data_IF_279195487125
#
_entry.id   IF_279195487125
#
_cell.length_a   1.000
_cell.length_b   1.000
_cell.length_c   1.000
_cell.angle_alpha   90.00
_cell.angle_beta   90.00
_cell.angle_gamma   90.00
#
_symmetry.space_group_name_H-M   'P 1'
#
loop_
_entity.id
_entity.type
_entity.pdbx_description
1 polymer ?
#
# COMPACT_ATOMS: atom_id res chain seq x y z
N UNK A 1 12.22 6.90 -17.05
CA UNK A 1 11.43 6.36 -18.61
C UNK A 1 9.95 5.76 -18.10
N UNK A 2 9.01 5.99 -18.54
CA UNK A 2 7.87 5.21 -18.05
C UNK A 2 7.82 4.11 -19.00
N UNK A 3 7.20 3.25 -18.33
CA UNK A 3 7.44 1.86 -18.98
C UNK A 3 6.76 1.49 -20.41
N UNK A 4 7.17 0.94 -21.69
CA UNK A 4 6.50 0.88 -22.73
C UNK A 4 5.48 -0.07 -22.72
N UNK A 5 4.62 0.85 -23.38
CA UNK A 5 3.18 -0.18 -23.23
C UNK A 5 3.51 -1.56 -23.96
N UNK A 6 2.41 -2.48 -23.57
CA UNK A 6 2.75 -3.93 -24.31
C UNK A 6 2.36 -3.97 -25.64
N UNK A 7 3.06 -4.53 -25.94
CA UNK A 7 3.15 -4.79 -27.68
C UNK A 7 1.68 -4.97 -28.09
N UNK A 8 0.72 -4.07 -28.35
CA UNK A 8 -0.63 -4.52 -29.23
C UNK A 8 -0.23 -6.36 -29.77
N UNK A 9 -0.99 -7.55 -30.04
CA UNK A 9 -0.71 -8.40 -31.00
C UNK A 9 -0.64 -7.78 -32.34
N UNK A 10 0.37 -8.43 -33.38
CA UNK A 10 0.38 -7.98 -34.45
C UNK A 10 -1.35 -8.54 -35.22
N UNK A 11 -1.55 -7.47 -36.13
CA UNK A 11 -2.14 -7.28 -36.67
C UNK A 11 -3.88 -8.18 -36.66
N UNK A 12 -4.66 -7.40 -35.79
CA UNK A 12 -5.80 -7.93 -35.26
C UNK A 12 -7.09 -6.68 -35.50
N UNK A 13 -7.67 -6.41 -36.28
CA UNK A 13 -9.46 -5.55 -37.04
C UNK A 13 -9.95 -5.41 -35.52
N UNK A 14 -9.41 -6.39 -34.63
CA UNK A 14 -10.56 -7.26 -32.84
C UNK A 14 -10.80 -5.37 -32.11
N UNK A 15 -11.65 -5.06 -32.05
CA UNK A 15 -12.48 -4.23 -31.37
C UNK A 15 -11.31 -4.36 -29.85
N UNK A 16 -11.19 -3.02 -29.42
CA UNK A 16 -9.72 -3.18 -28.36
C UNK A 16 -10.24 -1.93 -27.39
N UNK A 17 -10.28 -2.01 -26.38
CA UNK A 17 -10.17 -0.75 -25.54
C UNK A 17 -9.09 0.26 -25.74
N UNK A 18 -7.93 -0.22 -26.00
CA UNK A 18 -6.69 0.37 -25.99
C UNK A 18 -6.13 1.20 -27.29
N UNK A 19 -7.21 1.35 -28.19
CA UNK A 19 -7.11 1.34 -29.50
C UNK A 19 -7.61 3.27 -30.19
N UNK A 20 -7.51 3.33 -30.75
CA UNK A 20 -8.03 4.52 -31.61
C UNK A 20 -9.79 4.37 -31.49
N UNK A 21 -10.57 5.42 -30.63
CA UNK A 21 -11.96 4.82 -30.78
C UNK A 21 -12.50 5.15 -32.47
N UNK A 22 -13.27 4.81 -33.19
CA UNK A 22 -13.50 5.07 -34.20
C UNK A 22 -14.78 5.85 -33.54
N UNK A 23 -15.01 7.51 -34.38
CA UNK A 23 -15.81 8.29 -33.86
C UNK A 23 -17.17 8.16 -33.93
N UNK A 24 -17.45 8.54 -32.49
CA UNK A 24 -19.18 8.75 -32.22
C UNK A 24 -20.06 7.38 -32.94
N UNK A 25 -19.69 6.56 -32.28
CA UNK A 25 -20.60 5.29 -31.97
C UNK A 25 -21.74 5.23 -31.16
N UNK A 26 -23.11 5.29 -31.86
CA UNK A 26 -24.03 5.46 -31.02
C UNK A 26 -24.04 3.92 -30.05
N UNK A 27 -24.33 4.55 -29.14
CA UNK A 27 -24.66 3.64 -27.91
C UNK A 27 -26.01 2.78 -27.94
N UNK A 28 -26.03 1.44 -27.73
CA UNK A 28 -27.65 1.00 -27.69
C UNK A 28 -28.42 1.44 -26.51
N UNK A 29 -29.66 1.09 -26.90
CA UNK A 29 -30.86 2.72 -25.90
C UNK A 29 -30.72 2.56 -24.80
N UNK A 30 -29.41 3.16 -24.45
CA UNK A 30 -29.55 3.71 -22.29
C UNK A 30 -30.82 4.42 -22.10
N UNK A 31 -31.72 4.20 -22.84
CA UNK A 31 -33.57 5.12 -22.65
C UNK A 31 -33.29 5.19 -21.28
N UNK A 32 -32.73 6.51 -21.09
CA UNK A 32 -33.57 7.21 -20.08
C UNK A 32 -34.62 7.32 -20.33
N UNK A 33 -35.83 7.05 -20.45
CA UNK A 33 -37.22 7.50 -20.95
C UNK A 33 -37.80 8.34 -19.86
N UNK A 34 -37.66 9.49 -19.68
CA UNK A 34 -38.11 10.04 -18.82
C UNK A 34 -39.70 9.58 -19.23
N UNK A 35 -40.34 9.05 -18.30
CA UNK A 35 -41.53 8.88 -17.99
C UNK A 35 -42.04 10.00 -16.88
N UNK A 36 -42.64 10.74 -18.33
CA UNK A 36 -43.92 11.90 -18.13
C UNK A 36 -44.61 11.09 -16.70
N UNK A 37 -45.09 11.55 -16.05
CA UNK A 37 -46.26 11.20 -15.03
C UNK A 37 -47.16 11.26 -15.50
N UNK A 38 -48.06 10.77 -16.79
CA UNK A 38 -49.50 10.84 -17.04
C UNK A 38 -50.43 10.45 -15.74
N UNK A 39 -51.36 11.81 -15.16
CA UNK A 39 -51.82 11.69 -13.93
C UNK A 39 -53.13 10.06 -13.36
N UNK A 40 -52.23 9.18 -13.45
CA UNK A 40 -52.63 8.10 -13.33
C UNK A 40 -51.85 7.08 -12.95
N UNK A 41 -50.35 7.34 -12.00
CA UNK A 41 -49.79 6.43 -11.59
C UNK A 41 -50.51 5.79 -10.36
N UNK A 42 -51.14 4.52 -10.49
CA UNK A 42 -51.15 3.33 -10.10
C UNK A 42 -49.99 2.72 -10.34
N UNK A 43 -49.12 1.81 -9.28
CA UNK A 43 -47.88 1.39 -9.79
C UNK A 43 -48.24 0.15 -11.37
N UNK A 44 -47.80 -0.12 -11.96
CA UNK A 44 -48.23 -1.19 -13.17
C UNK A 44 -48.30 -2.72 -12.56
N UNK A 45 -49.85 -3.01 -12.86
CA UNK A 45 -49.93 -4.36 -11.96
C UNK A 45 -48.96 -5.23 -12.35
N UNK A 46 -48.24 -6.45 -11.69
CA UNK A 46 -47.74 -7.43 -12.36
C UNK A 46 -47.98 -8.58 -12.94
N UNK A 47 -47.63 -8.48 -14.30
CA UNK A 47 -48.39 -8.94 -15.64
C UNK A 47 -48.27 -10.24 -15.01
N UNK A 48 -48.84 -11.53 -15.36
CA UNK A 48 -48.47 -13.04 -14.29
C UNK A 48 -49.01 -13.59 -16.22
N UNK A 49 -48.25 -14.69 -16.25
CA UNK A 49 -48.09 -15.95 -17.37
C UNK A 49 -47.58 -16.86 -16.51
N UNK A 50 -47.97 -18.28 -17.63
CA UNK A 50 -47.31 -19.29 -17.27
C UNK A 50 -46.55 -19.89 -18.22
N UNK A 51 -45.54 -20.18 -17.88
CA UNK A 51 -44.42 -20.86 -18.86
C UNK A 51 -44.41 -21.70 -19.70
N UNK A 52 -44.81 -21.64 -20.88
CA UNK A 52 -44.80 -22.44 -22.18
C UNK A 52 -44.19 -24.07 -22.30
N UNK A 53 -42.99 -24.00 -21.66
CA UNK A 53 -42.39 -25.38 -21.24
C UNK A 53 -42.91 -26.36 -20.32
N UNK A 54 -42.59 -25.78 -18.81
CA UNK A 54 -43.31 -26.27 -17.49
C UNK A 54 -44.14 -25.78 -17.19
N UNK A 55 -45.14 -25.34 -17.42
CA UNK A 55 -46.21 -24.66 -16.98
C UNK A 55 -46.28 -24.02 -15.53
N UNK A 56 -45.28 -23.10 -14.96
CA UNK A 56 -44.84 -23.09 -13.78
C UNK A 56 -45.02 -21.55 -13.99
N UNK A 57 -46.13 -20.55 -13.23
CA UNK A 57 -46.38 -19.61 -12.82
C UNK A 57 -45.62 -18.36 -12.85
N UNK A 58 -45.30 -17.54 -13.04
CA UNK A 58 -44.45 -16.67 -13.67
C UNK A 58 -44.50 -15.17 -13.15
N UNK A 59 -44.55 -14.05 -12.52
CA UNK A 59 -44.72 -12.59 -11.98
C UNK A 59 -43.70 -12.13 -12.55
N UNK A 60 -43.90 -10.72 -13.76
CA UNK A 60 -43.20 -9.95 -14.11
C UNK A 60 -42.81 -8.68 -13.55
N UNK A 61 -41.96 -8.64 -12.68
CA UNK A 61 -41.58 -7.34 -11.36
C UNK A 61 -41.21 -6.16 -12.81
N UNK A 62 -40.36 -6.51 -13.60
CA UNK A 62 -40.24 -5.26 -14.71
C UNK A 62 -40.96 -4.60 -15.54
N UNK A 63 -42.33 -5.04 -15.40
CA UNK A 63 -43.54 -4.98 -16.68
C UNK A 63 -43.30 -3.66 -17.75
N UNK A 64 -43.28 -3.89 -18.95
CA UNK A 64 -43.32 -3.39 -19.71
C UNK A 64 -41.71 -2.53 -20.12
N UNK A 65 -40.38 -2.98 -19.09
CA UNK A 65 -39.06 -3.25 -19.40
C UNK A 65 -38.26 -4.29 -19.84
N UNK A 66 -38.77 -5.72 -18.97
CA UNK A 66 -38.48 -6.73 -19.08
C UNK A 66 -38.44 -7.20 -20.94
N UNK A 67 -37.42 -7.80 -21.55
CA UNK A 67 -37.55 -8.54 -22.62
C UNK A 67 -37.13 -9.86 -22.73
N UNK A 68 -37.09 -10.10 -22.00
CA UNK A 68 -36.24 -11.70 -21.66
C UNK A 68 -36.60 -12.33 -20.32
N UNK A 69 -37.06 -13.47 -20.19
CA UNK A 69 -37.20 -13.98 -18.90
C UNK A 69 -36.84 -15.80 -18.86
N UNK A 70 -35.26 -16.02 -17.99
CA UNK A 70 -35.61 -17.25 -17.53
C UNK A 70 -36.19 -18.06 -16.53
N UNK A 71 -36.97 -19.18 -16.93
CA UNK A 71 -38.03 -19.38 -15.70
C UNK A 71 -37.38 -20.15 -14.66
N UNK A 72 -37.67 -19.57 -13.62
CA UNK A 72 -37.09 -19.96 -12.42
C UNK A 72 -37.57 -21.45 -11.44
N UNK A 73 -38.53 -22.01 -12.49
CA UNK A 73 -38.62 -23.48 -12.17
C UNK A 73 -38.00 -24.87 -13.47
N UNK A 74 -37.46 -24.11 -14.63
CA UNK A 74 -37.53 -25.22 -15.31
C UNK A 74 -36.06 -24.47 -16.32
N UNK A 75 -35.69 -23.23 -16.11
CA UNK A 75 -34.32 -22.68 -16.31
C UNK A 75 -34.87 -22.34 -18.29
N UNK A 76 -35.82 -22.55 -18.85
CA UNK A 76 -36.02 -22.28 -20.19
C UNK A 76 -36.05 -20.69 -20.10
N UNK A 77 -35.33 -20.10 -21.30
CA UNK A 77 -35.05 -18.53 -21.82
C UNK A 77 -36.49 -18.41 -22.64
N UNK A 78 -37.17 -17.56 -22.12
CA UNK A 78 -38.49 -16.76 -22.84
C UNK A 78 -38.41 -15.31 -23.56
N UNK A 79 -38.77 -15.04 -24.53
CA UNK A 79 -39.08 -13.64 -25.15
C UNK A 79 -40.55 -13.10 -25.24
N UNK A 80 -40.35 -11.93 -23.65
CA UNK A 80 -41.95 -11.49 -23.65
C UNK A 80 -42.01 -10.45 -24.13
N UNK A 81 -41.07 -9.69 -24.78
CA UNK A 81 -41.27 -9.13 -25.48
C UNK A 81 -42.25 -8.61 -26.38
N UNK A 82 -43.24 -9.20 -26.62
CA UNK A 82 -44.45 -9.29 -26.84
C UNK A 82 -45.57 -10.03 -26.17
N UNK A 83 -46.76 -9.80 -26.59
CA UNK A 83 -47.86 -10.11 -25.81
C UNK A 83 -47.99 -12.01 -26.12
N UNK A 84 -47.48 -12.62 -27.33
CA UNK A 84 -47.06 -13.99 -27.11
C UNK A 84 -45.86 -14.57 -27.06
N UNK A 85 -46.00 -15.15 -25.63
CA UNK A 85 -44.29 -15.30 -25.07
C UNK A 85 -43.80 -16.54 -25.79
N UNK A 86 -42.53 -16.39 -25.89
CA UNK A 86 -42.23 -17.46 -27.05
C UNK A 86 -40.90 -18.07 -25.92
N UNK A 87 -40.47 -19.26 -26.80
CA UNK A 87 -39.62 -19.74 -26.20
C UNK A 87 -38.01 -19.39 -26.84
N UNK A 88 -37.10 -18.91 -26.59
CA UNK A 88 -35.64 -18.30 -27.05
C UNK A 88 -34.99 -19.84 -26.95
N UNK A 89 -34.53 -20.25 -25.58
CA UNK A 89 -33.90 -21.40 -25.33
C UNK A 89 -34.59 -22.59 -24.70
N UNK A 90 -34.95 -24.00 -24.77
CA UNK A 90 -35.31 -24.94 -23.49
C UNK A 90 -34.33 -25.40 -22.80
N UNK A 91 -34.58 -25.51 -21.48
CA UNK A 91 -33.30 -26.41 -20.34
C UNK A 91 -34.20 -27.26 -19.79
N UNK A 92 -33.81 -28.36 -19.64
CA UNK A 92 -34.27 -29.37 -18.71
C UNK A 92 -33.50 -30.12 -17.58
N UNK A 93 -32.36 -29.20 -16.96
CA UNK A 93 -31.56 -29.77 -16.28
C UNK A 93 -31.95 -29.29 -14.57
N UNK A 94 -31.49 -29.56 -13.85
CA UNK A 94 -32.10 -28.86 -12.09
C UNK A 94 -31.56 -27.36 -12.30
N UNK A 95 -32.60 -27.22 -11.57
CA UNK A 95 -32.34 -25.21 -11.44
C UNK A 95 -31.43 -24.87 -9.89
N UNK A 96 -30.36 -24.23 -10.71
CA UNK A 96 -29.48 -23.62 -9.87
C UNK A 96 -29.89 -23.63 -7.77
N UNK A 97 -29.66 -23.71 -7.03
CA UNK A 97 -29.77 -23.13 -5.91
C UNK A 97 -28.68 -21.49 -5.65
N UNK A 98 -29.56 -20.47 -5.51
CA UNK A 98 -29.15 -19.21 -5.54
C UNK A 98 -27.99 -19.24 -4.10
N UNK A 99 -26.80 -18.01 -3.85
CA UNK A 99 -27.22 -17.45 -2.86
C UNK A 99 -27.69 -16.91 -2.32
N UNK A 100 -28.27 -16.01 -3.24
CA UNK A 100 -29.09 -14.89 -2.95
C UNK A 100 -30.52 -15.05 -4.28
N UNK A 101 -31.65 -15.39 -3.68
CA UNK A 101 -32.36 -16.07 -4.07
C UNK A 101 -33.51 -15.04 -4.64
N UNK A 102 -33.90 -15.15 -6.45
CA UNK A 102 -34.83 -14.36 -7.26
C UNK A 102 -36.14 -13.90 -5.97
N UNK A 103 -36.56 -12.72 -6.30
CA UNK A 103 -37.71 -11.88 -5.22
C UNK A 103 -36.82 -11.11 -4.31
N UNK A 104 -35.63 -11.67 -3.94
CA UNK A 104 -35.42 -11.41 -2.50
C UNK A 104 -35.19 -9.25 -2.51
N UNK A 105 -35.38 -9.05 -1.36
CA UNK A 105 -35.60 -7.55 -1.34
C UNK A 105 -34.71 -7.56 -0.22
N UNK A 106 -33.93 -6.16 -0.53
CA UNK A 106 -33.14 -5.75 0.65
C UNK A 106 -32.88 -3.65 0.22
N UNK A 107 -32.23 -3.15 1.42
CA UNK A 107 -31.95 -1.96 1.02
C UNK A 107 -30.25 -1.29 0.96
N UNK A 108 -29.57 -1.61 -0.05
CA UNK A 108 -28.80 -1.24 -0.60
C UNK A 108 -28.35 0.74 -0.27
N UNK A 109 -27.59 1.10 0.11
CA UNK A 109 -26.95 2.65 0.35
C UNK A 109 -28.50 3.20 0.18
N UNK A 110 -29.57 3.00 1.25
CA UNK A 110 -30.97 3.87 1.20
C UNK A 110 -31.81 3.76 0.17
N UNK A 111 -31.42 2.53 -0.67
CA UNK A 111 -32.34 2.40 -2.10
C UNK A 111 -32.68 0.98 -1.70
N UNK A 112 -34.35 0.78 -1.99
CA UNK A 112 -34.37 -0.90 -1.90
C UNK A 112 -34.58 -1.34 -3.44
N UNK A 113 -33.99 -2.48 -3.38
CA UNK A 113 -33.80 -3.26 -4.33
C UNK A 113 -34.52 -4.90 -4.50
N UNK A 114 -34.85 -5.31 -5.23
CA UNK A 114 -35.31 -6.31 -6.12
C UNK A 114 -34.64 -7.29 -6.61
N UNK A 115 -34.44 -8.05 -6.36
CA UNK A 115 -33.46 -9.21 -7.36
C UNK A 115 -34.20 -10.14 -8.14
N UNK A 116 -34.06 -9.68 -9.49
CA UNK A 116 -34.85 -9.79 -10.82
C UNK A 116 -34.37 -10.97 -12.00
N UNK A 117 -32.93 -10.92 -11.62
CA UNK A 117 -32.52 -11.76 -12.68
C UNK A 117 -31.10 -12.47 -12.05
N UNK A 118 -30.76 -13.07 -12.89
CA UNK A 118 -29.01 -13.89 -12.62
C UNK A 118 -28.84 -14.54 -13.50
N UNK A 119 -27.26 -14.24 -13.33
CA UNK A 119 -26.69 -14.98 -14.77
C UNK A 119 -25.54 -15.33 -14.16
N UNK A 120 -24.81 -16.07 -14.54
CA UNK A 120 -22.95 -16.79 -14.30
C UNK A 120 -22.35 -16.59 -15.15
N UNK A 121 -21.17 -15.92 -15.50
CA UNK A 121 -20.58 -15.81 -16.79
C UNK A 121 -19.09 -16.48 -16.39
N UNK A 122 -18.04 -16.98 -17.26
CA UNK A 122 -16.58 -17.07 -16.86
C UNK A 122 -15.79 -16.73 -17.87
N UNK A 123 -14.61 -16.56 -18.48
CA UNK A 123 -13.54 -16.44 -19.07
C UNK A 123 -13.45 -17.43 -19.96
N UNK A 124 -13.45 -17.36 -21.01
CA UNK A 124 -13.32 -18.71 -21.68
C UNK A 124 -13.61 -20.10 -20.93
N UNK A 125 -14.66 -20.10 -20.18
CA UNK A 125 -14.99 -21.35 -19.43
C UNK A 125 -14.52 -21.69 -17.87
N UNK A 126 -13.32 -20.04 -18.22
CA UNK A 126 -12.33 -20.35 -16.31
C UNK A 126 -13.43 -19.47 -15.73
N UNK A 127 -12.42 -19.28 -14.10
CA UNK A 127 -12.68 -17.99 -13.51
C UNK A 127 -14.27 -17.77 -13.05
N UNK A 128 -14.93 -18.87 -13.02
CA UNK A 128 -16.75 -18.16 -13.39
C UNK A 128 -16.76 -17.19 -12.09
N UNK A 129 -18.03 -15.82 -12.02
CA UNK A 129 -18.52 -15.11 -11.17
C UNK A 129 -19.98 -15.54 -11.73
N UNK A 130 -20.45 -14.50 -10.61
CA UNK A 130 -22.04 -14.74 -10.15
C UNK A 130 -22.69 -13.34 -10.28
N UNK A 131 -23.49 -12.83 -10.93
CA UNK A 131 -24.07 -12.05 -11.62
C UNK A 131 -25.20 -11.34 -11.42
N UNK A 132 -26.24 -10.58 -10.58
CA UNK A 132 -27.22 -10.51 -10.11
C UNK A 132 -27.88 -8.95 -10.92
N UNK A 133 -28.96 -9.35 -11.23
CA UNK A 133 -29.60 -7.98 -11.80
C UNK A 133 -30.62 -7.36 -10.82
N UNK A 134 -30.45 -6.71 -10.17
CA UNK A 134 -31.27 -5.84 -9.26
C UNK A 134 -31.80 -4.46 -10.16
N UNK A 135 -33.62 -4.47 -9.50
CA UNK A 135 -34.42 -3.43 -10.14
C UNK A 135 -35.05 -2.43 -8.75
N UNK A 136 -35.18 -1.60 -9.45
CA UNK A 136 -36.04 -0.29 -8.19
C UNK A 136 -36.87 0.06 -9.50
N UNK A 137 -37.98 0.53 -9.44
CA UNK A 137 -38.74 1.22 -10.22
C UNK A 137 -38.35 2.79 -10.39
N UNK A 138 -37.81 3.29 -9.82
CA UNK A 138 -37.25 4.42 -9.68
C UNK A 138 -35.70 4.84 -10.20
N UNK A 139 -34.99 4.11 -9.80
CA UNK A 139 -33.64 4.30 -9.95
C UNK A 139 -33.14 3.40 -10.91
N UNK A 140 -33.91 2.44 -11.22
CA UNK A 140 -33.80 2.02 -12.72
C UNK A 140 -32.83 0.33 -12.11
N UNK A 141 -31.70 -0.16 -12.96
CA UNK A 141 -30.97 -1.27 -12.44
C UNK A 141 -29.96 -1.53 -12.29
N UNK A 142 -29.65 -2.25 -11.29
CA UNK A 142 -27.65 -2.36 -10.56
C UNK A 142 -28.07 -3.78 -10.77
N UNK A 143 -26.63 -4.06 -11.12
CA UNK A 143 -25.36 -5.14 -10.78
C UNK A 143 -24.98 -5.66 -9.41
N UNK A 144 -25.02 -6.72 -9.19
CA UNK A 144 -24.99 -7.01 -8.06
C UNK A 144 -23.78 -8.51 -8.38
N UNK A 145 -22.53 -8.38 -8.10
CA UNK A 145 -21.53 -9.26 -9.05
C UNK A 145 -20.55 -9.50 -7.83
N UNK A 146 -20.28 -11.02 -7.72
CA UNK A 146 -19.45 -11.77 -7.24
C UNK A 146 -18.46 -12.73 -7.88
N UNK A 147 -17.56 -13.14 -7.65
CA UNK A 147 -16.80 -14.52 -7.26
C UNK A 147 -16.53 -15.26 -6.33
N UNK A 148 -17.36 -14.94 -5.22
CA UNK A 148 -17.52 -15.39 -3.75
C UNK A 148 -16.41 -14.72 -2.97
N UNK A 149 -15.27 -13.84 -3.49
CA UNK A 149 -14.37 -13.28 -2.40
C UNK A 149 -14.86 -12.42 -1.78
N UNK A 150 -16.11 -11.40 -2.51
CA UNK A 150 -16.88 -10.56 -1.72
C UNK A 150 -17.69 -9.63 -2.96
N UNK A 151 -18.39 -9.10 -2.71
CA UNK A 151 -19.67 -8.21 -3.37
C UNK A 151 -18.97 -6.73 -3.93
N UNK A 152 -19.53 -6.22 -5.43
CA UNK A 152 -19.62 -5.16 -5.49
C UNK A 152 -20.72 -4.96 -6.21
N UNK A 153 -21.17 -3.54 -6.46
CA UNK A 153 -22.35 -2.95 -7.03
C UNK A 153 -22.02 -2.23 -7.92
N UNK A 154 -22.08 -2.62 -9.20
CA UNK A 154 -21.81 -1.75 -10.70
C UNK A 154 -23.43 -1.13 -11.41
N UNK A 155 -22.87 -0.46 -11.97
CA UNK A 155 -24.10 0.83 -12.42
C UNK A 155 -23.20 0.75 -14.06
N UNK A 156 -24.38 0.99 -15.28
CA UNK A 156 -24.04 1.31 -16.45
C UNK A 156 -23.54 2.95 -16.52
N UNK A 157 -22.54 2.88 -17.19
CA UNK A 157 -22.56 4.17 -17.33
C UNK A 157 -22.93 4.78 -18.52
N UNK A 158 -23.49 6.15 -19.07
CA UNK A 158 -24.54 6.54 -20.00
C UNK A 158 -23.05 7.81 -20.70
N UNK A 159 -22.15 7.52 -20.58
CA UNK A 159 -21.00 8.28 -21.22
C UNK A 159 -19.54 7.19 -21.23
N UNK A 160 -19.32 7.45 -22.85
CA UNK A 160 -17.75 7.09 -22.40
C UNK A 160 -16.73 7.37 -21.52
N UNK A 161 -16.00 6.48 -21.05
CA UNK A 161 -14.67 7.18 -20.14
C UNK A 161 -13.79 7.89 -20.89
N UNK A 162 -13.14 9.08 -20.15
CA UNK A 162 -11.96 9.63 -20.52
C UNK A 162 -10.79 9.18 -20.83
N UNK A 163 -10.46 9.24 -22.10
CA UNK A 163 -9.19 8.00 -22.27
C UNK A 163 -7.72 9.65 -21.72
N UNK A 164 -7.53 9.04 -21.09
CA UNK A 164 -5.99 10.04 -20.41
C UNK A 164 -4.76 9.33 -20.98
N UNK A 165 -4.41 8.27 -21.33
CA UNK A 165 -3.60 7.94 -22.30
C UNK A 165 -3.56 6.23 -23.00
N UNK A 166 -2.36 6.09 -23.49
CA UNK A 166 -2.40 4.64 -23.83
C UNK A 166 -2.35 3.37 -22.74
N UNK A 167 -2.36 4.29 -21.19
CA UNK A 167 -2.10 3.03 -19.70
C UNK A 167 -3.52 2.94 -19.04
N UNK A 168 -4.80 3.93 -19.75
CA UNK A 168 -5.89 3.47 -18.62
C UNK A 168 -6.78 4.62 -18.93
N UNK A 169 -8.03 5.10 -17.98
CA UNK A 169 -9.22 5.74 -18.32
C UNK A 169 -9.57 6.52 -17.06
N UNK A 170 -9.82 7.45 -17.52
CA UNK A 170 -11.03 8.48 -16.36
C UNK A 170 -12.16 8.55 -16.47
N UNK A 171 -12.67 8.46 -15.13
CA UNK A 171 -14.44 8.70 -14.72
C UNK A 171 -14.48 9.39 -13.88
N UNK A 172 -15.30 10.58 -14.05
CA UNK A 172 -15.56 12.09 -13.10
C UNK A 172 -14.34 12.18 -12.48
N UNK A 173 -13.02 12.59 -12.83
CA UNK A 173 -11.73 12.52 -12.46
C UNK A 173 -11.43 11.96 -11.72
N UNK A 174 -11.35 10.89 -11.91
CA UNK A 174 -10.55 9.71 -11.04
C UNK A 174 -10.33 8.86 -12.07
N UNK A 175 -8.92 8.41 -12.14
CA UNK A 175 -7.65 7.30 -12.75
C UNK A 175 -8.05 5.89 -12.54
N UNK A 176 -8.07 4.89 -13.64
CA UNK A 176 -8.29 3.82 -13.32
C UNK A 176 -6.84 2.81 -14.12
N UNK A 177 -6.46 1.73 -13.59
CA UNK A 177 -5.22 1.00 -14.13
C UNK A 177 -6.01 -0.05 -14.67
N UNK A 178 -4.97 -0.56 -16.06
CA UNK A 178 -5.33 -2.22 -16.53
C UNK A 178 -5.16 -2.91 -15.46
N UNK A 179 -6.29 -4.10 -15.51
CA UNK A 179 -5.92 -4.90 -14.31
C UNK A 179 -6.47 -6.63 -15.21
N UNK A 180 -7.20 -6.86 -16.02
CA UNK A 180 -7.98 -7.79 -16.58
C UNK A 180 -7.57 -7.27 -18.23
N UNK A 181 -6.38 -8.40 -18.73
CA UNK A 181 -6.47 -7.58 -20.29
C UNK A 181 -7.84 -8.20 -21.02
N UNK A 182 -7.65 -8.04 -22.39
CA UNK A 182 -8.78 -8.03 -23.43
C UNK A 182 -8.85 -9.49 -23.65
N UNK A 183 -10.15 -10.25 -23.03
CA UNK A 183 -10.43 -11.55 -23.24
C UNK A 183 -12.12 -11.47 -23.41
N UNK A 184 -13.33 -13.19 -23.53
CA UNK A 184 -13.74 -13.32 -24.05
C UNK A 184 -14.61 -13.61 -22.78
N UNK A 185 -15.49 -13.22 -21.95
CA UNK A 185 -16.52 -13.22 -21.26
C UNK A 185 -17.96 -14.38 -21.93
N UNK A 186 -18.75 -15.63 -21.45
CA UNK A 186 -19.46 -16.30 -22.12
C UNK A 186 -20.44 -16.47 -20.70
N UNK A 187 -21.67 -16.42 -20.92
CA UNK A 187 -22.69 -16.60 -20.55
C UNK A 187 -23.25 -17.93 -20.16
N UNK A 188 -23.22 -18.39 -19.01
CA UNK A 188 -22.79 -19.99 -18.82
C UNK A 188 -24.50 -20.82 -18.37
N UNK A 189 -24.68 -19.69 -17.44
CA UNK A 189 -25.92 -19.64 -17.01
C UNK A 189 -27.25 -18.23 -16.38
N UNK A 190 -28.34 -18.48 -16.97
CA UNK A 190 -28.90 -17.83 -16.67
C UNK A 190 -31.03 -18.11 -16.22
N UNK A 191 -31.30 -17.05 -15.04
CA UNK A 191 -32.13 -17.11 -14.73
C UNK A 191 -32.97 -15.78 -14.17
N UNK A 192 -34.10 -16.00 -13.88
CA UNK A 192 -35.11 -14.52 -14.18
C UNK A 192 -35.31 -13.41 -15.10
N UNK A 193 -35.61 -12.24 -14.99
CA UNK A 193 -35.93 -11.22 -15.92
C UNK A 193 -34.84 -10.27 -16.35
N UNK A 194 -34.68 -9.97 -17.69
CA UNK A 194 -33.59 -9.03 -17.92
C UNK A 194 -34.49 -7.99 -19.09
N UNK A 195 -33.47 -7.25 -19.12
CA UNK A 195 -34.21 -6.03 -20.07
C UNK A 195 -33.65 -5.82 -21.13
N UNK A 196 -32.75 -6.88 -21.42
CA UNK A 196 -32.27 -7.43 -22.87
C UNK A 196 -32.45 -9.04 -23.47
N UNK A 197 -32.08 -9.41 -24.68
CA UNK A 197 -32.54 -11.00 -24.85
C UNK A 197 -31.55 -11.70 -24.74
N UNK A 198 -31.09 -12.18 -23.31
CA UNK A 198 -29.95 -12.76 -22.75
C UNK A 198 -30.08 -14.04 -23.08
N UNK A 199 -29.06 -14.88 -23.67
CA UNK A 199 -29.17 -16.43 -23.95
C UNK A 199 -27.79 -17.10 -23.36
N UNK A 200 -28.17 -18.31 -23.10
CA UNK A 200 -26.61 -19.18 -22.62
C UNK A 200 -25.66 -19.36 -23.81
N UNK A 201 -24.11 -19.19 -24.03
CA UNK A 201 -23.68 -19.09 -24.91
C UNK A 201 -23.36 -18.05 -25.78
N UNK A 202 -24.09 -16.30 -25.15
CA UNK A 202 -23.74 -15.23 -25.31
C UNK A 202 -22.21 -14.91 -25.18
N UNK A 203 -21.66 -14.97 -26.06
CA UNK A 203 -19.93 -13.91 -25.76
C UNK A 203 -19.80 -13.03 -26.09
N UNK A 204 -18.91 -11.83 -25.29
CA UNK A 204 -18.38 -10.42 -25.41
C UNK A 204 -17.08 -10.61 -25.22
N UNK A 205 -16.22 -9.68 -25.92
CA UNK A 205 -15.37 -8.84 -25.39
C UNK A 205 -14.87 -8.06 -24.22
N UNK A 206 -14.53 -8.44 -23.26
CA UNK A 206 -14.31 -7.80 -21.89
C UNK A 206 -12.66 -7.13 -21.17
N UNK A 207 -12.58 -6.31 -21.11
CA UNK A 207 -11.38 -5.52 -20.20
C UNK A 207 -11.71 -4.88 -19.23
N UNK A 208 -10.80 -5.11 -18.41
CA UNK A 208 -11.00 -4.38 -16.57
C UNK A 208 -10.10 -3.25 -16.18
N UNK A 209 -10.34 -2.14 -15.24
CA UNK A 209 -9.73 -1.26 -15.05
C UNK A 209 -10.33 -0.85 -13.54
N UNK A 210 -8.93 -0.81 -12.46
CA UNK A 210 -9.35 -0.65 -11.20
C UNK A 210 -8.63 1.01 -10.45
N UNK A 211 -9.05 0.99 -9.61
CA UNK A 211 -8.57 1.60 -8.45
C UNK A 211 -9.07 1.01 -7.21
N UNK A 212 -8.60 1.69 -6.05
CA UNK A 212 -8.73 0.81 -5.07
C UNK A 212 -10.12 1.42 -4.69
N UNK A 213 -11.45 0.84 -4.31
CA UNK A 213 -12.86 0.83 -4.03
C UNK A 213 -13.34 0.68 -5.50
N UNK A 214 -13.15 0.89 -6.51
CA UNK A 214 -13.97 0.48 -8.24
C UNK A 214 -13.28 0.07 -9.07
N UNK A 215 -13.88 -0.82 -9.91
CA UNK A 215 -13.94 -1.06 -11.10
C UNK A 215 -14.69 -0.78 -12.38
N UNK A 216 -13.64 -0.36 -13.37
CA UNK A 216 -14.46 -0.20 -14.60
C UNK A 216 -14.39 -1.05 -15.40
N UNK A 217 -15.42 -1.31 -16.19
CA UNK A 217 -15.34 -2.53 -16.94
C UNK A 217 -16.11 -1.99 -18.41
N UNK A 218 -15.54 -2.63 -19.56
CA UNK A 218 -15.51 -2.27 -20.88
C UNK A 218 -15.81 -3.94 -21.59
N UNK A 219 -16.94 -3.74 -22.17
CA UNK A 219 -17.56 -4.75 -22.92
C UNK A 219 -18.08 -4.38 -24.33
N UNK A 220 -17.67 -5.41 -25.14
CA UNK A 220 -18.15 -4.97 -26.43
C UNK A 220 -18.74 -6.32 -26.78
N UNK A 221 -19.71 -5.76 -27.96
CA UNK A 221 -20.85 -6.61 -28.72
C UNK A 221 -20.94 -6.41 -29.99
N UNK A 222 -20.50 -7.11 -31.28
CA UNK A 222 -20.99 -6.71 -32.48
C UNK A 222 -20.82 -5.36 -32.70
N UNK A 223 -21.82 -4.32 -32.60
CA UNK A 223 -21.33 -3.02 -33.20
C UNK A 223 -21.98 -2.04 -31.76
N UNK A 224 -21.51 -2.36 -30.87
CA UNK A 224 -22.06 -2.15 -29.23
C UNK A 224 -21.04 -2.28 -28.19
N UNK A 225 -20.69 -1.12 -27.57
CA UNK A 225 -19.71 -0.48 -26.54
C UNK A 225 -20.03 -0.50 -25.19
N UNK A 226 -20.76 -1.45 -24.19
CA UNK A 226 -20.86 -0.91 -22.70
C UNK A 226 -19.88 -1.17 -21.94
N UNK A 227 -19.91 0.25 -20.85
CA UNK A 227 -19.11 0.66 -20.28
C UNK A 227 -19.90 0.14 -18.66
N UNK A 228 -18.93 0.16 -17.64
CA UNK A 228 -20.13 -0.18 -15.95
C UNK A 228 -19.07 0.23 -15.17
N UNK A 229 -19.43 0.23 -14.14
CA UNK A 229 -18.68 1.33 -12.69
C UNK A 229 -19.03 0.65 -11.75
N UNK A 230 -18.28 -0.74 -11.17
CA UNK A 230 -18.71 -1.35 -10.26
C UNK A 230 -18.22 -0.76 -8.71
N UNK A 231 -18.72 -0.45 -7.63
CA UNK A 231 -17.65 -0.24 -6.30
C UNK A 231 -18.38 -1.29 -5.55
N UNK A 232 -17.20 -1.85 -4.73
CA UNK A 232 -16.50 -3.19 -3.65
C UNK A 232 -17.56 -2.08 -2.53
N UNK A 233 -18.38 -3.37 -2.03
CA UNK A 233 -19.24 -3.30 -1.11
C UNK A 233 -18.81 -3.70 0.26
N UNK A 234 -18.72 -3.19 1.47
CA UNK A 234 -18.36 -3.87 2.61
C UNK A 234 -18.74 -5.12 3.19
N UNK A 235 -18.40 -5.54 4.03
CA UNK A 235 -18.61 -6.90 3.93
C UNK A 235 -19.87 -7.21 4.63
N UNK A 236 -20.56 -6.07 5.41
CA UNK A 236 -21.69 -6.11 5.94
C UNK A 236 -22.78 -5.35 5.14
N UNK A 237 -22.26 -4.54 3.64
CA UNK A 237 -23.54 -3.92 3.77
C UNK A 237 -24.29 -5.24 2.55
N UNK A 238 -23.99 -6.38 2.12
CA UNK A 238 -25.35 -7.35 1.89
C UNK A 238 -25.62 -7.91 2.53
N UNK A 239 -24.84 -8.18 4.23
CA UNK A 239 -25.36 -8.68 5.51
C UNK A 239 -26.82 -8.06 5.47
N UNK A 240 -26.88 -7.03 5.84
CA UNK A 240 -27.16 -6.08 6.62
C UNK A 240 -28.34 -5.89 5.21
N UNK A 241 -28.37 -6.01 3.71
CA UNK A 241 -29.27 -5.40 3.45
C UNK A 241 -30.24 -6.77 2.42
N UNK A 242 -29.48 -8.12 2.93
CA UNK A 242 -29.98 -9.37 2.36
C UNK A 242 -30.38 -10.49 3.18
N UNK A 243 -29.74 -10.46 4.49
CA UNK A 243 -29.26 -11.62 5.39
C UNK A 243 -28.49 -12.41 4.96
N UNK A 244 -27.76 -12.29 3.89
CA UNK A 244 -26.43 -13.22 3.49
C UNK A 244 -25.38 -13.09 4.07
N UNK A 245 -24.99 -14.70 5.09
CA UNK A 245 -23.76 -14.54 5.52
C UNK A 245 -22.40 -13.95 4.75
N UNK A 246 -21.77 -12.65 5.18
CA UNK A 246 -20.27 -12.09 5.14
C UNK A 246 -19.42 -12.63 4.57
N UNK A 247 -18.80 -13.05 3.71
CA UNK A 247 -18.18 -13.85 2.57
C UNK A 247 -16.85 -13.52 4.02
N UNK A 248 -16.51 -15.25 4.11
CA UNK A 248 -15.19 -14.76 5.13
C UNK A 248 -14.02 -14.31 4.57
N UNK A 249 -13.45 -13.33 4.72
CA UNK A 249 -12.22 -12.96 4.32
C UNK A 249 -11.03 -14.15 4.14
N UNK A 250 -10.81 -14.66 2.87
CA UNK A 250 -10.15 -15.94 2.39
C UNK A 250 -9.67 -15.68 1.28
N UNK A 251 -8.17 -15.87 0.65
CA UNK A 251 -7.69 -16.00 -0.75
C UNK A 251 -7.37 -14.92 -0.78
N UNK A 252 -7.10 -15.00 -2.47
CA UNK A 252 -6.53 -13.06 -3.06
C UNK A 252 -7.13 -12.32 -2.95
N UNK A 253 -6.63 -10.89 -2.39
CA UNK A 253 -7.46 -9.27 -2.03
C UNK A 253 -7.95 -9.72 -3.86
N UNK A 254 -9.84 -8.98 -3.54
CA UNK A 254 -10.14 -8.69 -5.25
C UNK A 254 -9.17 -7.38 -6.00
N UNK A 255 -9.59 -7.59 -7.28
CA UNK A 255 -8.87 -6.76 -8.29
C UNK A 255 -8.90 -4.95 -7.43
N UNK A 256 -10.13 -4.58 -7.07
CA UNK A 256 -10.49 -2.96 -6.63
C UNK A 256 -10.39 -3.21 -5.07
N UNK A 257 -9.58 -4.06 -4.41
CA UNK A 257 -9.48 -4.05 -2.89
C UNK A 257 -9.08 -2.63 -2.20
N UNK A 258 -9.35 -1.95 -1.93
CA UNK A 258 -8.52 -1.18 -1.02
C UNK A 258 -7.84 -2.05 0.20
N UNK A 259 -5.86 -1.71 -0.11
CA UNK A 259 -5.23 -2.35 1.04
C UNK A 259 -5.62 -1.51 2.67
N UNK A 260 -5.87 -2.69 3.54
CA UNK A 260 -5.97 -1.88 4.86
C UNK A 260 -5.35 -1.73 5.29
N UNK A 261 -4.02 -1.71 4.94
CA UNK A 261 -2.62 -1.26 5.72
C UNK A 261 -2.47 0.35 5.27
N UNK A 262 -3.24 0.99 3.89
CA UNK A 262 -2.49 2.13 3.27
C UNK A 262 -2.48 2.96 4.32
N UNK A 263 -3.68 3.08 4.80
CA UNK A 263 -4.19 4.71 5.72
C UNK A 263 -2.92 4.52 7.09
N UNK A 264 -2.78 3.22 7.78
CA UNK A 264 -1.75 2.90 8.71
C UNK A 264 -0.53 3.29 8.29
N UNK A 265 -0.05 2.38 7.25
CA UNK A 265 1.12 2.78 6.92
C UNK A 265 1.73 4.10 6.33
N UNK A 266 0.74 4.74 6.09
CA UNK A 266 0.87 6.72 5.66
C UNK A 266 0.92 7.23 7.03
N UNK A 267 0.01 7.19 7.92
CA UNK A 267 -0.11 7.79 9.54
C UNK A 267 1.38 7.47 10.23
N UNK A 268 1.74 6.25 10.48
CA UNK A 268 3.19 5.20 10.98
C UNK A 268 4.09 6.47 10.20
N UNK A 269 4.09 6.04 8.61
CA UNK A 269 5.40 7.03 8.23
C UNK A 269 5.62 8.55 8.75
N UNK A 270 4.29 9.10 8.36
CA UNK A 270 4.22 10.77 8.87
C UNK A 270 5.01 10.85 10.19
N UNK A 271 3.91 10.39 11.71
CA UNK A 271 4.36 10.08 12.56
C UNK A 271 6.30 9.66 12.74
N UNK A 272 6.83 8.86 12.17
CA UNK A 272 7.89 8.37 12.33
C UNK A 272 8.68 9.60 12.00
N UNK A 273 8.32 10.30 10.86
CA UNK A 273 8.91 11.44 10.64
C UNK A 273 8.96 12.36 11.02
N UNK A 274 7.77 12.43 11.58
CA UNK A 274 7.84 13.55 12.76
C UNK A 274 8.58 13.70 13.57
N UNK A 275 9.12 12.28 14.87
CA UNK A 275 9.53 11.70 15.82
C UNK A 275 11.07 12.21 15.45
N UNK A 276 11.66 11.38 13.43
CA UNK A 276 12.54 11.73 13.56
C UNK A 276 13.25 12.77 13.41
N UNK A 277 12.56 13.99 12.90
CA UNK A 277 12.89 15.26 12.66
C UNK A 277 12.99 15.68 14.37
N UNK A 278 11.95 15.77 14.76
CA UNK A 278 12.23 15.93 16.31
C UNK A 278 13.53 15.76 17.16
N UNK A 279 14.14 14.32 17.00
CA UNK A 279 15.25 13.46 17.51
C UNK A 279 16.79 14.53 16.70
N UNK A 280 16.73 14.63 15.31
CA UNK A 280 17.36 15.35 14.56
C UNK A 280 17.87 16.59 15.43
N UNK A 281 16.28 18.01 15.18
CA UNK A 281 16.61 19.35 16.06
C UNK A 281 16.79 19.09 17.58
N UNK A 282 16.51 17.89 18.46
CA UNK A 282 16.86 17.78 19.78
C UNK A 282 18.52 18.02 19.51
N UNK A 283 19.05 16.71 18.96
CA UNK A 283 20.21 16.81 18.69
C UNK A 283 21.03 17.61 18.58
N UNK A 284 20.51 18.45 17.52
CA UNK A 284 21.59 19.76 17.36
C UNK A 284 21.46 20.76 17.98
N UNK A 285 20.08 20.80 18.99
CA UNK A 285 20.05 21.57 19.75
C UNK A 285 20.78 21.49 21.12
N UNK A 286 20.71 20.53 21.56
CA UNK A 286 21.66 19.86 22.69
C UNK A 286 22.66 18.98 22.72
N UNK A 287 23.52 18.30 21.12
CA UNK A 287 24.64 18.43 20.69
C UNK A 287 25.78 19.34 20.39
N UNK A 288 25.60 20.18 20.03
CA UNK A 288 26.40 20.97 19.83
C UNK A 288 27.63 21.02 20.59
N UNK A 289 28.88 21.09 20.58
CA UNK A 289 29.91 21.24 21.29
C UNK A 289 30.03 22.80 21.09
N UNK A 290 30.89 23.49 21.77
CA UNK A 290 31.18 25.14 22.06
C UNK A 290 32.39 25.09 23.14
N UNK A 291 33.10 26.44 22.70
CA UNK A 291 33.93 26.41 24.02
C UNK A 291 35.52 25.36 23.64
N UNK A 292 35.89 25.40 22.82
CA UNK A 292 36.83 24.29 22.97
C UNK A 292 37.69 24.69 23.96
N UNK A 293 38.68 24.11 24.97
CA UNK A 293 39.56 24.13 25.75
C UNK A 293 40.60 23.05 25.71
N UNK A 294 41.62 23.47 25.33
CA UNK A 294 43.32 22.46 25.53
C UNK A 294 44.35 22.35 26.05
N UNK A 295 44.86 21.28 26.51
CA UNK A 295 46.08 20.43 26.79
C UNK A 295 46.49 20.35 25.79
N UNK A 296 48.11 20.20 26.08
CA UNK A 296 49.44 19.29 25.69
C UNK A 296 49.98 18.72 26.52
N UNK A 297 49.63 17.70 26.16
CA UNK A 297 50.65 16.61 27.14
C UNK A 297 51.96 16.30 26.42
N UNK A 298 53.17 16.64 26.60
CA UNK A 298 54.17 15.80 26.15
C UNK A 298 54.74 14.95 26.92
N UNK A 299 55.26 13.89 26.51
CA UNK A 299 55.66 12.71 27.27
C UNK A 299 57.28 12.47 27.03
N UNK A 300 57.76 11.68 27.84
CA UNK A 300 59.36 12.01 28.36
C UNK A 300 59.41 10.66 27.98
N UNK A 301 60.69 10.02 27.34
CA UNK A 301 61.13 9.11 27.23
C UNK A 301 61.87 8.07 28.30
N UNK A 302 61.80 8.58 29.49
CA UNK A 302 61.83 7.63 30.71
C UNK A 302 60.58 7.15 30.92
N UNK A 303 59.31 6.75 30.43
CA UNK A 303 58.14 6.14 30.99
C UNK A 303 57.03 6.72 31.54
N UNK A 304 58.00 8.17 32.45
CA UNK A 304 56.94 8.46 33.56
C UNK A 304 55.42 8.97 32.87
N UNK A 305 54.84 9.13 33.71
CA UNK A 305 53.20 9.43 33.91
C UNK A 305 53.29 10.83 33.38
N UNK A 306 52.76 11.48 32.85
CA UNK A 306 52.95 12.80 32.55
C UNK A 306 51.41 13.29 33.08
N UNK A 307 50.80 14.56 33.62
CA UNK A 307 49.90 15.12 34.13
C UNK A 307 49.76 16.36 33.48
N UNK A 308 48.28 17.13 32.98
CA UNK A 308 48.41 18.69 32.66
C UNK A 308 46.76 18.60 33.15
N UNK A 309 46.63 20.10 33.26
CA UNK A 309 45.09 20.67 34.10
C UNK A 309 44.66 20.99 33.01
N UNK A 310 42.94 21.56 32.26
CA UNK A 310 42.48 22.13 31.55
C UNK A 310 41.35 22.94 32.32
N UNK A 311 41.39 24.36 32.32
CA UNK A 311 40.25 24.90 33.05
C UNK A 311 39.97 25.99 33.27
N UNK A 312 39.47 26.75 33.80
CA UNK A 312 38.24 26.05 34.79
C UNK A 312 36.98 26.17 32.81
N UNK A 313 36.28 25.55 32.99
CA UNK A 313 34.81 25.36 32.28
C UNK A 313 34.01 25.63 33.02
N UNK A 314 32.88 26.22 32.79
CA UNK A 314 31.82 27.00 33.31
C UNK A 314 30.25 26.29 32.44
N UNK A 315 29.78 25.06 33.27
CA UNK A 315 28.63 24.62 32.49
C UNK A 315 27.43 25.03 33.27
N UNK A 316 26.97 25.96 32.74
CA UNK A 316 25.76 26.88 32.89
C UNK A 316 24.62 26.38 32.90
N UNK A 317 23.82 25.01 32.45
CA UNK A 317 22.69 24.34 32.15
C UNK A 317 22.91 23.71 33.27
N UNK A 318 21.59 23.08 33.34
CA UNK A 318 21.30 22.15 35.03
C UNK A 318 22.34 21.05 34.47
N UNK A 319 22.05 20.29 33.52
CA UNK A 319 22.69 19.08 33.54
C UNK A 319 23.11 19.69 32.15
N UNK A 320 24.70 19.53 31.61
CA UNK A 320 25.21 19.35 30.29
C UNK A 320 26.21 18.09 30.04
N UNK A 321 26.42 17.86 28.78
CA UNK A 321 27.22 16.88 28.70
C UNK A 321 28.89 17.33 28.42
N UNK A 322 29.57 16.85 28.35
CA UNK A 322 31.11 16.74 28.25
C UNK A 322 31.57 16.42 27.20
N UNK A 323 32.53 16.87 26.16
CA UNK A 323 33.35 15.71 25.45
C UNK A 323 34.76 16.09 25.50
N UNK A 324 35.25 15.00 26.39
CA UNK A 324 37.01 15.09 26.15
C UNK A 324 37.78 14.35 24.98
N UNK A 325 38.68 14.84 23.71
CA UNK A 325 38.76 14.86 22.88
C UNK A 325 40.59 14.19 22.93
N UNK A 326 41.24 13.45 22.39
CA UNK A 326 42.79 13.54 22.47
C UNK A 326 42.83 12.91 20.89
N UNK A 327 43.98 13.79 20.82
CA UNK A 327 44.57 13.56 19.17
C UNK A 327 46.22 13.21 19.97
N UNK A 328 46.75 12.44 19.26
CA UNK A 328 48.28 12.24 19.16
C UNK A 328 48.51 11.74 17.39
N UNK A 329 48.62 12.87 16.73
CA UNK A 329 49.02 12.51 15.28
C UNK A 329 50.30 11.76 14.73
N UNK A 330 51.42 12.15 16.25
CA UNK A 330 52.74 11.27 15.72
C UNK A 330 52.98 10.08 16.08
N UNK A 331 52.04 9.26 16.95
CA UNK A 331 52.01 8.04 17.47
C UNK A 331 51.81 7.07 17.02
N UNK A 332 53.03 5.74 16.49
CA UNK A 332 53.36 4.82 15.32
C UNK A 332 53.60 3.99 16.31
N UNK A 333 53.01 2.16 16.08
CA UNK A 333 53.56 1.26 16.89
C UNK A 333 53.69 1.64 18.68
N UNK A 334 52.32 2.23 19.59
CA UNK A 334 52.49 2.80 20.63
C UNK A 334 50.98 3.18 20.35
N UNK A 335 50.54 2.87 21.99
CA UNK A 335 49.48 3.73 22.04
C UNK A 335 49.74 4.62 23.99
N UNK A 336 48.51 5.30 24.17
CA UNK A 336 48.96 6.30 25.06
C UNK A 336 47.50 5.97 25.84
N UNK A 337 47.65 5.70 27.08
CA UNK A 337 47.03 5.69 28.27
C UNK A 337 46.43 7.13 28.61
N UNK A 338 44.98 7.25 28.56
CA UNK A 338 44.35 8.59 29.02
C UNK A 338 43.38 7.94 30.52
N UNK A 339 43.50 8.78 31.54
CA UNK A 339 42.83 8.67 32.42
C UNK A 339 42.37 10.62 32.48
N UNK A 340 40.90 10.37 32.87
CA UNK A 340 40.49 11.98 32.83
C UNK A 340 40.06 12.15 34.13
N UNK A 341 40.16 13.20 35.26
CA UNK A 341 39.15 13.87 36.34
C UNK A 341 38.46 14.64 35.78
N UNK A 342 37.12 15.00 35.91
CA UNK A 342 36.35 16.35 36.01
C UNK A 342 36.30 16.91 37.21
N UNK A 343 36.64 17.05 38.11
CA UNK A 343 36.43 18.17 39.07
C UNK A 343 35.55 19.16 39.44
N UNK A 344 34.68 19.03 39.71
CA UNK A 344 33.55 20.58 40.71
C UNK A 344 34.84 21.08 41.61
N UNK A 345 35.04 22.91 41.36
CA UNK A 345 35.68 23.50 42.31
C UNK A 345 34.85 23.70 43.53
N UNK A 346 33.78 23.54 43.22
CA UNK A 346 32.99 23.95 44.40
C UNK A 346 32.41 22.77 45.44
N UNK A 347 32.13 22.14 45.04
CA UNK A 347 31.85 20.79 45.55
C UNK A 347 32.64 19.61 46.20
N UNK A 348 33.80 19.79 44.87
CA UNK A 348 34.66 18.12 45.24
C UNK A 348 34.15 17.17 44.40
N UNK A 349 32.79 17.15 43.74
CA UNK A 349 32.83 16.04 43.11
C UNK A 349 33.36 15.52 42.06
N UNK A 350 33.83 14.70 41.45
CA UNK A 350 34.95 14.05 40.62
C UNK A 350 34.09 12.95 39.93
N UNK A 351 34.37 13.44 38.48
CA UNK A 351 33.75 12.22 37.13
C UNK A 351 34.95 11.97 36.53
N UNK A 352 35.15 10.64 36.11
CA UNK A 352 36.27 9.88 35.60
C UNK A 352 35.96 9.16 34.39
N UNK A 353 36.60 9.16 33.80
CA UNK A 353 36.53 8.60 32.26
C UNK A 353 38.11 7.73 31.96
N UNK A 354 38.56 6.81 31.39
CA UNK A 354 39.53 6.33 30.44
C UNK A 354 39.22 5.99 29.23
N UNK A 355 40.54 6.40 28.79
CA UNK A 355 40.60 5.89 27.04
C UNK A 355 41.84 5.68 26.69
N UNK A 356 42.20 5.04 25.44
CA UNK A 356 43.15 5.20 24.45
C UNK A 356 43.31 5.59 23.56
N UNK A 357 44.50 6.12 23.29
CA UNK A 357 45.25 6.39 21.54
C UNK A 357 46.42 5.95 21.23
N UNK A 358 45.70 4.87 20.07
CA UNK A 358 46.44 4.00 19.57
C UNK A 358 46.23 3.92 18.58
N UNK A 359 47.47 3.49 17.77
CA UNK A 359 48.06 3.31 16.17
C UNK A 359 48.89 2.37 16.01
N UNK A 360 48.68 1.14 15.07
CA UNK A 360 49.43 0.04 14.69
C UNK A 360 49.50 0.09 13.57
N UNK A 361 50.74 -0.08 12.91
CA UNK A 361 50.69 -0.66 11.38
C UNK A 361 51.69 -1.51 11.10
N UNK A 362 51.80 -2.69 9.92
CA UNK A 362 52.98 -3.57 9.69
C UNK A 362 52.65 -4.35 8.51
N UNK A 363 53.61 -5.18 8.03
CA UNK A 363 53.00 -5.73 6.65
C UNK A 363 53.42 -7.49 7.48
N UNK A 364 52.76 -8.06 6.92
CA UNK A 364 52.48 -9.67 7.24
C UNK A 364 52.73 -10.43 5.71
N UNK A 365 52.12 -11.48 5.44
CA UNK A 365 51.50 -12.60 4.59
C UNK A 365 50.58 -12.00 3.76
N UNK A 366 49.92 -11.63 4.32
CA UNK A 366 48.34 -11.21 4.04
C UNK A 366 48.48 -9.86 3.23
N UNK A 367 49.64 -8.82 3.40
CA UNK A 367 49.62 -7.38 3.06
C UNK A 367 50.14 -6.45 3.64
N UNK A 368 49.85 -5.18 3.71
CA UNK A 368 49.92 -4.30 4.63
C UNK A 368 48.76 -4.30 5.65
N UNK A 369 48.94 -4.12 7.16
CA UNK A 369 47.66 -3.32 7.87
C UNK A 369 47.97 -2.07 8.73
N UNK A 370 46.95 -2.51 9.25
CA UNK A 370 46.90 -0.82 10.01
C UNK A 370 45.52 -1.11 10.77
N UNK A 371 45.69 -0.82 12.33
CA UNK A 371 44.73 -0.61 13.74
C UNK A 371 44.93 0.60 14.44
N UNK A 372 43.56 0.47 14.82
CA UNK A 372 43.55 1.89 16.07
C UNK A 372 43.06 3.15 15.37
N UNK A 373 43.47 3.84 15.88
CA UNK A 373 43.09 5.47 16.00
C UNK A 373 43.77 6.09 16.73
N UNK A 374 44.54 7.26 15.74
CA UNK A 374 45.34 8.10 16.58
C UNK A 374 44.38 9.32 17.52
N UNK A 375 43.28 8.88 17.43
CA UNK A 375 42.00 9.72 17.70
C UNK A 375 41.28 8.96 18.51
N UNK A 376 40.78 9.59 19.92
CA UNK A 376 39.68 9.00 20.91
C UNK A 376 38.79 9.99 21.48
N UNK A 377 38.06 10.10 21.87
CA UNK A 377 36.90 10.56 22.47
C UNK A 377 35.81 10.10 23.88
N UNK A 378 36.31 10.75 24.88
CA UNK A 378 34.60 10.40 26.43
C UNK A 378 34.22 11.43 26.41
N UNK A 379 32.86 11.26 26.76
CA UNK A 379 32.14 11.65 26.87
C UNK A 379 31.13 11.42 28.11
N UNK A 380 31.16 12.50 28.80
CA UNK A 380 30.30 12.50 30.45
C UNK A 380 28.87 13.01 30.18
N UNK A 381 27.98 12.45 30.51
CA UNK A 381 26.63 12.89 29.99
C UNK A 381 26.33 13.38 31.75
N UNK A 382 24.81 13.94 31.60
CA UNK A 382 24.28 14.91 32.74
C UNK A 382 25.55 15.23 33.71
N UNK A 383 26.46 15.89 33.36
CA UNK A 383 27.08 16.82 34.70
C UNK A 383 26.39 18.05 34.96
N UNK A 384 26.14 18.27 36.63
CA UNK A 384 25.61 18.96 36.64
C UNK A 384 25.95 20.42 36.53
N UNK A 385 25.18 21.74 36.49
CA UNK A 385 25.92 23.09 36.46
C UNK A 385 26.71 23.33 37.32
N UNK A 386 28.25 23.95 37.33
CA UNK A 386 29.13 24.46 37.98
C UNK A 386 30.43 24.62 37.08
N UNK A 387 31.29 25.14 37.87
CA UNK A 387 32.70 25.53 37.36
C UNK A 387 33.65 23.98 37.51
N UNK A 388 34.15 23.70 36.22
CA UNK A 388 35.00 22.21 36.20
C UNK A 388 36.45 22.73 35.99
N UNK A 389 37.46 21.44 36.77
CA UNK A 389 38.73 21.53 36.07
C UNK A 389 39.21 19.36 35.60
N UNK A 390 39.14 19.87 34.46
CA UNK A 390 39.79 18.56 34.02
C UNK A 390 41.53 18.78 34.10
N UNK A 391 41.71 16.90 34.78
CA UNK A 391 42.96 17.18 35.01
C UNK A 391 43.11 15.55 34.18
N UNK A 392 44.20 15.91 33.50
CA UNK A 392 44.56 14.31 32.45
C UNK A 392 45.84 13.82 32.98
N UNK A 393 45.82 12.69 32.95
CA UNK A 393 47.25 11.93 33.09
C UNK A 393 47.39 11.25 31.99
N UNK A 394 48.65 11.03 31.62
CA UNK A 394 48.88 10.16 30.23
C UNK A 394 50.00 9.53 30.26
N UNK A 395 49.86 8.15 30.08
CA UNK A 395 51.08 7.20 29.96
C UNK A 395 51.38 6.77 28.60
N UNK A 396 52.86 7.01 28.10
CA UNK A 396 52.95 6.92 26.74
C UNK A 396 53.84 5.10 26.54
N UNK A 397 53.22 4.18 25.82
CA UNK A 397 53.53 2.49 25.78
C UNK A 397 53.88 2.62 24.28
N UNK A 398 55.08 1.75 24.57
CA UNK A 398 55.46 1.28 22.54
C UNK A 398 55.26 -0.46 22.49
N UNK A 399 55.06 -0.62 21.71
CA UNK A 399 55.62 -2.14 21.30
C UNK A 399 56.40 -2.05 20.09
N UNK A 400 57.11 -2.81 20.58
CA UNK A 400 58.41 -2.98 19.89
C UNK A 400 59.33 -4.58 19.79
N UNK A 401 59.51 -4.93 18.77
CA UNK A 401 60.01 -6.10 18.39
C UNK A 401 59.51 -7.55 19.72
N UNK A 402 58.79 -7.66 20.01
CA UNK A 402 58.71 -8.39 21.16
C UNK A 402 58.77 -7.56 22.84
N UNK A 403 59.20 -6.17 22.50
CA UNK A 403 59.32 -6.09 24.16
C UNK A 403 58.56 -4.33 24.48
N UNK A 404 57.95 -4.65 25.61
CA UNK A 404 57.76 -3.26 26.11
C UNK A 404 58.24 -2.49 26.01
N UNK A 405 58.42 -1.10 25.76
CA UNK A 405 58.99 0.41 26.54
C UNK A 405 57.93 1.92 25.97
N UNK A 406 58.62 2.37 26.15
CA UNK A 406 57.93 4.02 26.50
C UNK A 406 57.87 3.99 24.77
N UNK A 407 57.09 5.10 24.82
CA UNK A 407 57.04 6.11 23.56
C UNK A 407 57.87 7.14 23.58
N UNK A 408 58.94 7.15 22.52
CA UNK A 408 59.31 8.42 22.66
C UNK A 408 58.70 9.60 22.11
N UNK A 409 59.06 11.43 22.77
CA UNK A 409 58.34 12.24 22.15
C UNK A 409 57.24 12.39 21.56
N UNK A 410 56.23 11.50 22.35
CA UNK A 410 54.88 11.43 22.03
C UNK A 410 54.09 12.32 22.38
N UNK A 411 53.11 13.26 21.73
CA UNK A 411 52.95 14.09 22.19
C UNK A 411 50.83 14.01 22.23
N UNK A 412 50.63 14.18 22.90
CA UNK A 412 49.13 14.10 22.60
C UNK A 412 48.36 15.52 23.26
N UNK A 413 47.21 15.87 21.90
CA UNK A 413 46.37 17.11 22.30
C UNK A 413 44.93 16.69 23.07
N UNK A 414 44.67 17.22 24.35
CA UNK A 414 43.33 16.96 24.64
C UNK A 414 42.54 18.03 24.95
N UNK A 415 41.64 18.24 23.95
CA UNK A 415 40.47 19.14 23.92
C UNK A 415 39.45 18.52 24.62
N UNK A 416 38.79 19.40 25.06
CA UNK A 416 37.66 19.58 26.52
C UNK A 416 36.77 20.89 25.64
N UNK A 417 35.16 20.09 25.40
CA UNK A 417 34.43 21.18 24.80
C UNK A 417 32.88 21.10 25.72
N UNK A 418 32.23 21.35 25.86
CA UNK A 418 30.68 21.77 26.39
C UNK A 418 30.11 20.91 25.39
N UNK A 419 29.56 20.21 25.46
CA UNK A 419 28.55 19.48 25.01
C UNK A 419 28.69 18.41 24.48
N UNK A 420 28.02 16.92 24.08
CA UNK A 420 28.42 16.18 23.51
C UNK A 420 26.88 15.38 22.07
N UNK A 421 27.44 15.12 20.71
CA UNK A 421 26.54 14.17 20.43
C UNK A 421 26.56 12.88 20.45
N UNK A 422 26.07 12.15 21.08
CA UNK A 422 25.76 10.11 21.06
C UNK A 422 25.01 9.85 20.10
N UNK A 423 25.66 9.80 18.57
CA UNK A 423 25.87 9.35 17.47
C UNK A 423 24.94 7.80 17.41
N UNK A 424 25.53 7.16 18.19
CA UNK A 424 24.82 5.80 18.56
C UNK A 424 23.36 5.84 18.47
N UNK A 425 23.44 6.38 20.06
CA UNK A 425 22.12 6.44 20.20
C UNK A 425 20.99 6.84 19.39
N UNK A 426 21.48 7.62 18.67
CA UNK A 426 20.57 8.60 17.89
C UNK A 426 20.06 8.20 16.80
N UNK A 427 21.22 7.11 16.28
CA UNK A 427 21.44 5.94 14.98
C UNK A 427 19.82 4.90 15.52
N UNK A 428 20.62 4.20 16.45
CA UNK A 428 19.40 3.30 17.33
C UNK A 428 17.74 4.09 17.31
N UNK A 429 18.11 4.94 17.77
CA UNK A 429 16.74 5.57 17.96
C UNK A 429 15.95 5.68 16.32
N UNK A 430 16.37 6.15 15.84
CA UNK A 430 15.75 6.61 14.30
C UNK A 430 15.78 5.49 13.67
N UNK A 431 16.46 3.83 14.11
CA UNK A 431 15.76 2.99 13.65
C UNK A 431 14.43 1.96 13.90
N UNK A 432 14.32 1.88 15.68
CA UNK A 432 13.47 2.05 16.25
C UNK A 432 12.32 2.75 15.73
N UNK A 433 12.38 3.97 15.49
CA UNK A 433 10.97 4.61 15.32
C UNK A 433 10.58 4.23 13.95
N UNK A 434 11.34 3.76 12.51
CA UNK A 434 10.78 3.52 12.02
C UNK A 434 10.71 2.22 11.61
N UNK A 435 10.92 0.95 12.90
CA UNK A 435 10.57 -0.35 12.52
C UNK A 435 8.64 -0.02 12.38
N UNK A 436 8.07 0.19 13.25
CA UNK A 436 6.69 0.26 12.96
C UNK A 436 6.23 0.23 11.78
N UNK A 437 6.83 1.62 10.84
CA UNK A 437 6.31 2.17 9.51
C UNK A 437 6.53 1.29 8.39
N UNK A 438 8.20 0.90 8.69
CA UNK A 438 8.23 0.19 7.80
C UNK A 438 7.48 -1.51 8.15
N UNK A 439 7.26 -1.73 9.11
CA UNK A 439 6.73 -3.19 9.19
C UNK A 439 4.71 -2.77 8.55
N UNK A 440 4.09 -1.56 8.72
CA UNK A 440 2.72 -1.25 7.98
C UNK A 440 3.20 -1.32 6.46
N UNK A 441 4.15 -0.63 5.95
CA UNK A 441 4.42 -0.08 4.76
C UNK A 441 4.61 -1.40 3.83
N UNK A 442 5.28 -2.82 4.78
CA UNK A 442 5.64 -3.99 3.99
C UNK A 442 4.22 -4.77 3.86
N UNK A 443 3.25 -4.50 5.02
CA UNK A 443 2.08 -5.23 4.90
C UNK A 443 1.29 -4.82 3.99
N UNK A 444 1.30 -3.30 3.57
CA UNK A 444 0.31 -3.12 2.30
C UNK A 444 1.27 -3.53 0.82
N UNK A 445 2.71 -3.84 0.67
CA UNK A 445 3.29 -4.01 -0.48
C UNK A 445 3.10 -5.14 -0.60
N UNK A 446 2.77 -5.95 0.34
CA UNK A 446 2.33 -7.39 0.53
C UNK A 446 0.71 -7.76 -0.20
N UNK A 447 0.07 -7.26 0.48
CA UNK A 447 -1.50 -7.11 -0.01
C UNK A 447 -1.28 -6.36 -1.52
N UNK A 448 -0.42 -5.42 -1.87
CA UNK A 448 -0.50 -4.97 -3.36
C UNK A 448 -0.04 -5.83 -4.14
N UNK A 449 1.01 -7.07 -3.90
CA UNK A 449 1.42 -7.74 -4.54
C UNK A 449 0.45 -8.70 -4.83
N UNK A 450 0.07 -9.47 -3.70
CA UNK A 450 -1.16 -10.62 -3.89
C UNK A 450 -2.38 -9.77 -4.57
N UNK A 451 -2.62 -8.65 -4.56
CA UNK A 451 -3.81 -8.17 -5.57
C UNK A 451 -2.86 -8.23 -6.89
N UNK A 452 -2.12 -7.57 -6.58
CA UNK A 452 -1.57 -7.66 -8.59
C UNK A 452 -1.12 -9.17 -8.96
N UNK A 453 -0.85 -10.33 -8.41
CA UNK A 453 -0.55 -11.76 -9.01
C UNK A 453 -1.83 -12.19 -9.55
N UNK A 454 -2.84 -11.39 -9.03
CA UNK A 454 -4.16 -11.76 -9.94
C UNK A 454 -4.42 -10.50 -11.50
N UNK A 455 -3.44 -10.24 -11.72
CA UNK A 455 -3.92 -9.17 -12.94
C UNK A 455 -2.74 -9.82 -14.03
N UNK A 456 -3.30 -9.63 -15.15
CA UNK A 456 -2.97 -9.87 -16.57
C UNK A 456 -1.15 -8.73 -16.93
N UNK A 457 -1.32 -7.74 -16.52
CA UNK A 457 -0.42 -6.76 -16.07
C UNK A 457 0.70 -6.95 -15.22
N UNK A 458 0.90 -7.96 -14.41
CA UNK A 458 1.72 -8.44 -13.47
C UNK A 458 2.83 -8.76 -13.88
N UNK A 459 3.61 -8.69 -14.74
CA UNK A 459 5.13 -8.76 -14.55
C UNK A 459 6.12 -8.30 -15.73
N UNK A 460 5.66 -7.35 -16.25
CA UNK A 460 7.06 -6.67 -17.23
C UNK A 460 8.20 -5.54 -17.02
N UNK A 461 8.28 -5.60 -15.92
CA UNK A 461 9.22 -4.16 -14.81
C UNK A 461 10.24 -5.28 -13.86
N UNK A 462 10.62 -6.35 -14.71
CA UNK A 462 12.01 -7.29 -13.96
C UNK A 462 12.93 -7.64 -15.40
N UNK A 463 12.52 -7.44 -16.39
CA UNK A 463 13.60 -7.90 -17.02
C UNK A 463 14.05 -6.73 -18.17
N UNK A 464 14.77 -5.94 -17.43
CA UNK A 464 15.76 -4.98 -18.41
C UNK A 464 16.91 -4.70 -17.49
#
# INVERSE_FOLDING_TARGET
MPPEPPQSPPGDDRPNPWGSAPEDQPQGPTAKRTVVPSESDSAPAAEQFNCPNCGGSIEIKAAGTSVSIACQYCGSTLDIANPDVSIIQRYEGEVRKLELPLGSRGVLRGTEWEVIGYQRRSENGQYPWDEYLLFNPYEGYRFLDTDGRGWSLGRQLTASPQKLSLVGFTVDGEFYEPFYAQTRAQVDYVLGEFYWRVAVGEEVLTADFVRPGKMLSWEHSGNETVWSLSELLEPNEITDAFGIPSATGGGLPLPHQPSPYRKKAGSFMKLALAVGLALLVLSFLFGGTSDPQTARVNLSTDGVEQSAKVGPIVLDRARQAVTVSAQAPRIENSWIDLSYTLTNRDTGEVFEANNVVEAYSGRDSEGNWSEGSRYSASKFSMIPRGTYELNVYAAGNRWTEGQYGSSPNAQVEVTIEKGATFYSNLFLALLLVFVPAIWQWWKHLNFESRRKSDSDFAGDDDDD
#
